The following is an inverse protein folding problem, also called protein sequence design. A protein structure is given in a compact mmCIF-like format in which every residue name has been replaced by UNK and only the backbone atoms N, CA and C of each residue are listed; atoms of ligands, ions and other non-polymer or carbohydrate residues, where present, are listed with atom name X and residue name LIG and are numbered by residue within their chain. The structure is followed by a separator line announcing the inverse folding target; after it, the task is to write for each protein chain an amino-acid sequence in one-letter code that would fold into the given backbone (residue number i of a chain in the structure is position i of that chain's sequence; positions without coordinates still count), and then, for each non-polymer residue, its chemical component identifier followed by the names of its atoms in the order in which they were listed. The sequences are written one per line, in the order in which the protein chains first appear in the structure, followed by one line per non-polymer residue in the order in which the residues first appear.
data_IF_300393672701
#
_entry.id   IF_300393672701
#
_cell.length_a   1.000
_cell.length_b   1.000
_cell.length_c   1.000
_cell.angle_alpha   90.00
_cell.angle_beta   90.00
_cell.angle_gamma   90.00
#
_symmetry.space_group_name_H-M   'P 1'
#
loop_
_entity.id
_entity.type
_entity.pdbx_description
1 polymer ?
#
# COMPACT_ATOMS: atom_id res chain seq x y z
N UNK A 1 8.81 -7.04 47.60
CA UNK A 1 9.95 -7.85 47.87
C UNK A 1 10.45 -7.97 45.85
N UNK A 2 11.12 -7.66 45.92
CA UNK A 2 12.71 -7.59 44.66
C UNK A 2 13.53 -8.63 44.27
N UNK A 3 13.06 -9.59 42.68
CA UNK A 3 14.10 -10.22 42.19
C UNK A 3 14.81 -9.50 41.19
N UNK A 4 15.96 -8.90 41.64
CA UNK A 4 16.95 -8.50 40.73
C UNK A 4 17.81 -10.33 40.69
N UNK A 5 18.08 -9.82 39.02
CA UNK A 5 19.61 -11.48 38.56
C UNK A 5 18.86 -11.51 37.44
N UNK A 6 19.41 -11.54 36.19
CA UNK A 6 20.60 -11.60 35.81
C UNK A 6 21.59 -10.49 34.70
N UNK A 7 22.30 -10.06 34.81
CA UNK A 7 22.77 -9.41 33.65
C UNK A 7 24.35 -9.91 33.49
N UNK A 8 24.08 -10.62 32.03
CA UNK A 8 25.30 -11.28 31.31
C UNK A 8 24.78 -12.37 30.33
N UNK A 9 24.24 -11.32 29.29
CA UNK A 9 23.87 -11.50 27.90
C UNK A 9 25.03 -11.28 26.84
N UNK A 10 26.33 -11.84 26.31
CA UNK A 10 26.89 -11.57 25.55
C UNK A 10 26.39 -11.50 24.14
N UNK A 11 26.67 -10.71 23.24
CA UNK A 11 26.18 -10.52 22.04
C UNK A 11 27.10 -10.93 21.17
N UNK A 12 26.22 -11.83 20.44
CA UNK A 12 26.89 -12.40 19.06
C UNK A 12 26.21 -12.17 18.04
N UNK A 13 27.32 -11.95 17.43
CA UNK A 13 27.17 -10.67 15.63
C UNK A 13 27.15 -11.61 14.64
N UNK A 14 26.38 -12.57 14.27
CA UNK A 14 26.08 -13.86 13.59
C UNK A 14 24.88 -14.64 13.87
N UNK A 15 23.31 -14.23 13.73
CA UNK A 15 22.23 -15.11 14.13
C UNK A 15 21.48 -15.26 13.05
N UNK A 16 21.18 -16.02 12.21
CA UNK A 16 20.81 -16.02 11.11
C UNK A 16 18.84 -16.64 11.40
N UNK A 17 18.11 -15.28 11.74
CA UNK A 17 16.71 -15.68 11.94
C UNK A 17 16.12 -16.03 10.49
N UNK A 18 16.05 -17.70 10.28
CA UNK A 18 15.16 -18.13 9.53
C UNK A 18 14.05 -17.73 10.00
N UNK A 19 13.36 -16.99 9.56
CA UNK A 19 11.52 -16.67 9.02
C UNK A 19 11.08 -18.04 8.91
N UNK A 20 10.36 -18.41 9.76
CA UNK A 20 9.11 -19.84 9.60
C UNK A 20 8.09 -19.47 8.56
N UNK A 21 8.22 -18.87 7.82
CA UNK A 21 7.23 -18.65 6.96
C UNK A 21 7.14 -18.50 5.35
N UNK A 22 8.32 -19.15 4.39
CA UNK A 22 8.39 -19.03 3.52
C UNK A 22 7.86 -20.70 2.67
N UNK A 23 6.37 -20.58 2.54
CA UNK A 23 6.09 -22.00 1.72
C UNK A 23 7.07 -21.65 0.71
N UNK A 24 7.94 -22.70 1.08
CA UNK A 24 8.84 -22.98 -0.44
C UNK A 24 8.09 -24.39 -1.24
N UNK A 25 6.66 -23.50 -1.73
CA UNK A 25 5.70 -24.28 -2.32
C UNK A 25 4.90 -24.14 -3.99
N UNK A 26 5.20 -23.36 -4.09
CA UNK A 26 5.43 -23.42 -6.12
C UNK A 26 6.58 -22.92 -6.65
N UNK A 27 7.45 -23.65 -7.23
CA UNK A 27 8.51 -22.93 -8.52
C UNK A 27 7.86 -22.22 -9.24
N UNK A 28 7.23 -20.81 -9.03
CA UNK A 28 7.49 -19.67 -9.84
C UNK A 28 8.80 -19.75 -11.37
N UNK A 29 8.36 -19.49 -12.20
CA UNK A 29 9.19 -20.34 -13.38
C UNK A 29 10.10 -18.74 -13.35
N UNK A 30 11.86 -19.32 -13.29
CA UNK A 30 12.60 -17.91 -12.91
C UNK A 30 12.68 -16.86 -13.87
N UNK A 31 12.22 -17.29 -15.06
CA UNK A 31 11.68 -16.16 -16.44
C UNK A 31 10.23 -15.24 -15.81
N UNK A 32 9.65 -15.55 -15.00
CA UNK A 32 8.11 -14.76 -14.72
C UNK A 32 8.06 -14.67 -13.09
N UNK A 33 9.48 -14.56 -12.27
CA UNK A 33 9.77 -13.43 -11.15
C UNK A 33 9.66 -12.19 -11.28
N UNK A 34 8.52 -11.57 -11.21
CA UNK A 34 8.56 -9.89 -11.11
C UNK A 34 9.02 -8.71 -10.23
N UNK A 35 9.44 -9.49 -9.36
CA UNK A 35 10.19 -8.75 -7.66
C UNK A 35 9.60 -9.30 -6.88
N UNK A 36 8.66 -8.74 -6.61
CA UNK A 36 8.31 -9.29 -4.88
C UNK A 36 7.11 -10.30 -4.91
N UNK A 37 7.08 -11.38 -3.66
CA UNK A 37 6.27 -12.76 -3.38
C UNK A 37 4.63 -11.92 -3.23
N UNK A 38 4.21 -13.18 -3.74
CA UNK A 38 2.57 -12.86 -3.75
C UNK A 38 2.07 -13.08 -1.95
N UNK A 39 1.29 -11.76 -2.15
CA UNK A 39 1.02 -11.36 -0.53
C UNK A 39 -0.24 -11.68 -1.05
N UNK A 40 -1.18 -12.73 -0.47
CA UNK A 40 -2.81 -12.96 -0.26
C UNK A 40 -3.18 -13.72 0.28
N UNK A 41 -3.10 -13.92 1.81
CA UNK A 41 -3.50 -14.56 2.61
C UNK A 41 -4.49 -14.19 3.45
N UNK A 42 -5.26 -15.10 4.48
CA UNK A 42 -6.23 -14.96 4.90
C UNK A 42 -5.65 -13.56 6.15
N UNK A 43 -4.62 -13.90 6.60
CA UNK A 43 -3.92 -13.16 7.66
C UNK A 43 -4.06 -11.38 7.22
N UNK A 44 -3.61 -11.42 5.94
CA UNK A 44 -3.16 -10.28 4.88
C UNK A 44 -4.69 -9.67 4.74
N UNK A 45 -5.86 -10.60 4.19
CA UNK A 45 -6.67 -9.70 3.44
C UNK A 45 -7.67 -9.14 4.98
N UNK A 46 -7.50 -10.06 5.95
CA UNK A 46 -8.24 -9.66 7.32
C UNK A 46 -7.86 -8.43 7.66
N UNK A 47 -6.57 -8.39 8.10
CA UNK A 47 -6.36 -7.14 8.43
C UNK A 47 -3.98 -6.94 8.74
N UNK A 48 -3.42 -6.36 7.84
CA UNK A 48 -2.03 -6.07 8.40
C UNK A 48 -1.75 -5.29 9.40
N UNK A 49 -2.53 -5.21 10.17
CA UNK A 49 -2.34 -3.66 11.41
C UNK A 49 -1.55 -4.64 12.40
N UNK A 50 -1.73 -6.22 12.85
CA UNK A 50 -0.49 -6.89 13.48
C UNK A 50 0.85 -7.82 12.55
N UNK A 51 0.56 -6.92 11.40
CA UNK A 51 2.59 -7.25 10.67
C UNK A 51 3.35 -6.89 11.69
N UNK A 52 4.34 -7.75 11.56
CA UNK A 52 5.59 -7.54 11.79
C UNK A 52 5.79 -5.79 11.99
N UNK A 53 6.39 -5.35 13.07
CA UNK A 53 6.63 -3.98 13.23
C UNK A 53 8.20 -3.57 13.68
N UNK A 54 8.83 -2.60 12.50
CA UNK A 54 10.12 -2.67 12.45
C UNK A 54 10.28 -1.23 12.71
N UNK A 55 11.39 -0.60 12.75
CA UNK A 55 11.54 0.65 13.08
C UNK A 55 11.42 1.53 11.57
N UNK A 56 11.08 2.21 10.94
CA UNK A 56 11.09 3.61 9.94
C UNK A 56 11.86 4.17 9.98
N UNK A 57 12.68 3.17 8.90
CA UNK A 57 14.56 3.87 8.46
C UNK A 57 14.21 4.08 7.06
N UNK A 58 15.01 5.29 6.49
CA UNK A 58 15.48 5.97 5.47
C UNK A 58 16.54 6.59 5.38
N UNK A 59 17.82 6.31 4.60
CA UNK A 59 19.03 6.38 5.18
C UNK A 59 18.84 8.26 5.19
N UNK A 60 19.50 8.98 5.81
CA UNK A 60 19.57 10.14 6.24
C UNK A 60 18.46 11.09 6.03
N UNK A 61 16.86 10.31 6.08
CA UNK A 61 15.78 10.67 6.00
C UNK A 61 15.38 11.38 7.71
N UNK A 62 16.04 10.59 8.95
CA UNK A 62 14.64 10.49 9.73
C UNK A 62 15.88 11.13 10.99
N UNK A 63 15.46 12.16 10.85
CA UNK A 63 16.17 13.06 12.42
C UNK A 63 15.50 12.86 13.85
N UNK A 64 15.85 12.30 14.85
CA UNK A 64 15.73 12.11 15.78
C UNK A 64 14.53 10.48 15.94
N UNK A 65 13.35 10.62 16.15
CA UNK A 65 12.66 9.54 16.66
C UNK A 65 12.14 8.62 15.26
N UNK A 66 12.57 7.75 15.43
CA UNK A 66 11.99 6.61 14.60
C UNK A 66 10.82 6.27 14.42
N UNK A 67 10.00 6.19 13.43
CA UNK A 67 8.72 6.21 12.74
C UNK A 67 8.48 4.61 13.44
N UNK A 68 7.65 4.11 12.98
CA UNK A 68 7.24 2.77 12.84
C UNK A 68 6.94 2.32 11.51
N UNK A 69 7.36 0.93 10.72
CA UNK A 69 6.97 0.58 9.91
C UNK A 69 6.55 -1.36 9.84
N UNK A 70 5.16 -0.92 8.75
CA UNK A 70 5.33 -2.61 8.44
C UNK A 70 5.28 -3.20 6.83
N UNK A 71 5.77 -3.63 6.86
CA UNK A 71 6.51 -3.89 5.27
C UNK A 71 5.33 -5.02 5.13
N UNK A 72 4.36 -4.34 3.92
CA UNK A 72 3.11 -5.31 3.29
C UNK A 72 3.33 -6.16 2.54
N UNK A 73 4.61 -5.28 1.42
CA UNK A 73 5.08 -6.37 0.43
C UNK A 73 6.19 -5.53 0.08
N UNK A 74 7.39 -6.32 -0.47
CA UNK A 74 8.70 -5.91 -1.06
C UNK A 74 9.29 -6.88 -1.91
N UNK A 75 10.35 -6.02 -2.83
CA UNK A 75 10.83 -6.67 -3.77
C UNK A 75 12.24 -6.66 -3.05
N UNK A 76 13.23 -7.64 -2.13
CA UNK A 76 14.24 -7.69 -1.82
C UNK A 76 15.46 -7.29 -2.44
N UNK A 77 15.41 -7.71 -4.10
CA UNK A 77 17.18 -6.95 -4.62
C UNK A 77 16.76 -5.87 -5.38
N UNK A 78 15.46 -4.75 -5.09
CA UNK A 78 15.33 -3.80 -6.05
C UNK A 78 15.29 -2.59 -4.66
N UNK A 79 13.98 -2.98 -3.71
CA UNK A 79 13.84 -1.85 -2.58
C UNK A 79 12.53 -1.56 -2.48
N UNK A 80 11.94 -1.69 -3.78
CA UNK A 80 10.50 -1.68 -4.34
C UNK A 80 9.82 -2.33 -2.70
N UNK A 81 8.80 -1.34 -2.40
CA UNK A 81 7.74 -1.83 -1.75
C UNK A 81 6.44 -0.84 -1.34
N UNK A 82 5.41 -1.37 -0.51
CA UNK A 82 4.53 -1.05 0.26
C UNK A 82 4.63 -1.43 1.23
N UNK A 83 4.76 0.09 2.38
CA UNK A 83 4.68 -0.60 3.78
C UNK A 83 3.93 0.68 4.31
N UNK A 84 2.96 0.44 5.88
CA UNK A 84 2.19 1.15 6.62
C UNK A 84 3.31 1.28 7.30
N UNK A 85 3.30 2.66 7.71
CA UNK A 85 4.51 3.47 7.94
C UNK A 85 3.24 4.53 9.56
N UNK A 86 3.75 4.31 10.85
CA UNK A 86 3.18 5.07 11.68
C UNK A 86 4.33 5.76 12.17
N UNK A 87 4.33 7.44 11.64
CA UNK A 87 4.43 8.63 13.04
C UNK A 87 3.98 9.41 14.03
N UNK A 88 4.85 9.24 15.34
CA UNK A 88 4.05 10.01 15.92
C UNK A 88 4.20 11.61 16.15
N UNK A 89 3.41 12.16 16.48
CA UNK A 89 3.22 13.59 16.79
C UNK A 89 4.82 14.34 17.06
N UNK A 90 5.11 15.21 16.53
CA UNK A 90 7.07 15.64 16.67
C UNK A 90 7.53 14.80 15.68
N UNK A 91 7.58 13.84 15.19
CA UNK A 91 8.06 13.50 14.18
C UNK A 91 8.42 14.60 12.66
N UNK A 92 9.88 14.74 12.41
CA UNK A 92 10.28 15.48 11.30
C UNK A 92 11.59 14.95 10.68
N UNK A 93 11.40 15.31 9.20
CA UNK A 93 12.57 15.70 8.58
C UNK A 93 12.86 17.16 7.85
N UNK A 94 14.45 16.93 7.63
CA UNK A 94 14.57 18.30 6.75
C UNK A 94 14.16 18.37 5.71
N UNK A 95 14.85 19.09 5.28
CA UNK A 95 14.25 19.60 3.32
C UNK A 95 15.41 18.42 2.74
N UNK A 96 15.22 18.12 1.84
CA UNK A 96 15.74 17.09 1.05
C UNK A 96 15.21 16.34 -0.50
N UNK A 97 15.46 15.40 -0.82
CA UNK A 97 14.98 14.65 -1.63
C UNK A 97 15.30 13.49 -1.97
N UNK A 98 14.27 12.41 -2.65
CA UNK A 98 14.57 11.44 -2.72
C UNK A 98 15.32 10.56 -3.85
N UNK A 99 16.09 9.51 -3.58
CA UNK A 99 16.90 8.90 -4.75
C UNK A 99 16.17 8.23 -6.08
N UNK A 100 14.47 7.96 -4.94
CA UNK A 100 13.78 7.83 -6.04
C UNK A 100 12.37 8.21 -6.21
N UNK A 101 11.19 7.59 -6.81
CA UNK A 101 9.82 7.43 -6.83
C UNK A 101 9.32 7.42 -5.55
N UNK A 102 8.33 8.37 -5.00
CA UNK A 102 7.95 7.87 -3.76
C UNK A 102 6.21 8.04 -3.91
N UNK A 103 5.73 7.50 -3.81
CA UNK A 103 4.19 7.58 -3.39
C UNK A 103 3.76 7.98 -2.00
N UNK A 104 2.96 8.59 -1.61
CA UNK A 104 2.30 8.74 -0.41
C UNK A 104 0.66 8.33 0.04
N UNK A 105 0.26 7.58 0.70
CA UNK A 105 -1.08 7.73 0.99
C UNK A 105 -1.47 8.07 2.75
N UNK A 106 -1.82 9.11 2.82
CA UNK A 106 -2.15 9.18 4.37
C UNK A 106 -3.54 8.58 4.58
N UNK A 107 -3.53 7.12 5.50
CA UNK A 107 -4.52 6.98 6.28
C UNK A 107 -5.24 7.02 6.94
N UNK A 108 -4.51 8.27 8.17
CA UNK A 108 -5.22 9.24 9.12
C UNK A 108 -4.38 10.20 9.62
N UNK A 109 -4.72 11.02 10.68
CA UNK A 109 -3.39 11.94 11.12
C UNK A 109 -3.10 13.05 9.94
N UNK A 110 -1.72 13.63 10.41
CA UNK A 110 -1.66 15.34 9.75
C UNK A 110 -0.42 15.28 9.56
N UNK A 111 -0.04 15.08 8.19
CA UNK A 111 1.67 15.34 7.59
C UNK A 111 1.87 16.55 7.09
N UNK A 112 2.65 17.57 7.75
CA UNK A 112 3.30 18.57 7.06
C UNK A 112 4.65 18.21 5.62
N UNK A 113 4.03 18.61 4.48
CA UNK A 113 5.18 18.39 3.84
C UNK A 113 5.46 19.52 3.13
N UNK A 114 6.65 20.21 3.04
CA UNK A 114 7.09 21.36 2.50
C UNK A 114 5.95 22.40 2.06
N UNK A 115 5.51 22.92 3.22
CA UNK A 115 4.05 23.60 3.26
C UNK A 115 2.83 23.13 2.78
N UNK A 116 2.89 21.90 2.27
CA UNK A 116 1.54 21.21 1.98
C UNK A 116 1.00 20.21 3.09
N UNK A 117 -0.50 20.74 3.33
CA UNK A 117 -0.90 19.73 4.96
C UNK A 117 -1.79 18.59 4.01
N UNK A 118 -0.43 17.44 4.30
CA UNK A 118 -1.35 15.78 4.01
C UNK A 118 -1.89 15.25 5.06
N UNK A 119 -3.92 15.61 5.23
CA UNK A 119 -4.27 15.24 6.15
C UNK A 119 -5.17 13.46 5.58
N UNK A 120 -6.23 13.21 6.73
CA UNK A 120 -6.71 11.81 6.26
C UNK A 120 -6.97 11.87 4.55
N UNK A 121 -6.95 10.76 4.14
CA UNK A 121 -6.66 10.49 2.52
C UNK A 121 -6.44 11.51 1.48
N UNK A 122 -5.15 12.38 2.04
CA UNK A 122 -4.51 13.11 0.78
C UNK A 122 -3.72 11.83 0.26
N UNK A 123 -3.28 12.24 -0.90
CA UNK A 123 -1.96 11.22 -1.92
C UNK A 123 -1.48 12.59 -2.38
N UNK A 124 0.24 12.49 -2.07
CA UNK A 124 0.95 12.63 -2.99
C UNK A 124 2.03 11.73 -3.50
N UNK A 125 2.92 12.51 -5.06
CA UNK A 125 3.84 11.63 -5.28
C UNK A 125 4.91 12.56 -5.49
N UNK A 126 6.27 12.18 -5.02
CA UNK A 126 7.27 12.36 -5.00
C UNK A 126 8.13 12.05 -6.03
N UNK A 127 8.66 12.50 -7.25
CA UNK A 127 9.79 12.12 -8.47
C UNK A 127 10.75 12.30 -7.47
N UNK A 128 12.01 11.20 -7.92
CA UNK A 128 12.78 11.02 -7.78
C UNK A 128 13.75 12.45 -7.89
N UNK A 129 14.72 12.85 -7.10
CA UNK A 129 15.85 14.06 -7.43
C UNK A 129 14.61 15.72 -7.00
N UNK A 130 13.23 15.78 -6.82
CA UNK A 130 12.33 17.04 -6.34
C UNK A 130 12.97 16.84 -4.95
N UNK A 131 13.26 18.17 -4.23
CA UNK A 131 13.39 18.56 -2.88
C UNK A 131 11.54 18.48 -2.39
N UNK A 132 11.24 18.14 -1.05
CA UNK A 132 10.48 18.18 -0.82
C UNK A 132 11.03 18.38 1.06
N UNK A 133 9.82 18.59 1.91
CA UNK A 133 10.07 18.95 3.00
C UNK A 133 10.41 20.62 3.05
N UNK A 134 10.57 21.40 4.68
CA UNK A 134 10.52 20.51 6.12
C UNK A 134 9.13 19.58 6.47
N UNK A 135 9.97 18.59 7.23
CA UNK A 135 8.67 17.29 7.11
C UNK A 135 8.54 17.29 8.83
N UNK A 136 6.87 17.29 9.11
CA UNK A 136 6.38 17.54 10.41
C UNK A 136 5.36 16.73 10.40
N UNK A 137 5.49 15.05 11.43
CA UNK A 137 3.54 15.09 11.52
C UNK A 137 3.28 16.03 12.78
N UNK A 138 2.30 16.68 12.50
CA UNK A 138 1.46 17.51 13.27
C UNK A 138 0.84 16.37 14.11
N UNK A 139 0.16 15.39 13.91
CA UNK A 139 -0.41 14.78 14.96
C UNK A 139 -0.30 12.96 14.75
N UNK A 140 -0.44 12.23 15.59
CA UNK A 140 -0.24 10.89 14.56
C UNK A 140 -0.47 10.52 13.67
N UNK A 141 -0.14 10.10 12.97
CA UNK A 141 -0.24 9.89 11.54
C UNK A 141 -0.16 8.37 10.92
N UNK A 142 -0.83 7.91 10.46
CA UNK A 142 -0.95 6.51 9.61
C UNK A 142 -0.35 7.11 8.42
N UNK A 143 0.54 6.20 7.05
CA UNK A 143 0.10 6.46 5.89
C UNK A 143 1.02 5.22 5.00
N UNK A 144 0.26 5.13 3.85
CA UNK A 144 0.95 4.33 3.44
C UNK A 144 2.47 4.66 2.68
N UNK A 145 3.20 4.06 2.58
CA UNK A 145 4.30 4.59 2.10
C UNK A 145 4.98 3.24 0.91
N UNK A 146 4.97 4.15 -0.70
CA UNK A 146 5.17 2.93 -1.57
C UNK A 146 6.48 3.53 -2.41
N UNK A 147 7.57 3.08 -2.20
CA UNK A 147 8.96 3.93 -2.71
C UNK A 147 9.17 2.59 -4.27
N UNK A 148 9.43 3.21 -5.46
CA UNK A 148 9.51 2.44 -6.29
C UNK A 148 11.29 1.83 -6.27
N UNK A 149 12.10 2.13 -5.13
CA UNK A 149 13.30 0.92 -4.71
C UNK A 149 13.71 1.30 -3.33
N UNK A 150 15.04 0.66 -2.73
CA UNK A 150 15.24 1.68 -1.98
C UNK A 150 15.76 3.00 -1.81
N UNK A 151 15.17 3.46 -0.88
CA UNK A 151 15.39 5.04 -1.07
C UNK A 151 16.64 5.56 0.19
N UNK A 152 16.85 5.97 -0.08
CA UNK A 152 17.79 7.19 0.34
C UNK A 152 17.84 8.98 -0.03
N UNK A 153 17.74 9.26 1.20
CA UNK A 153 17.52 11.05 1.28
C UNK A 153 18.48 11.95 1.20
N UNK A 154 18.64 12.78 0.50
CA UNK A 154 19.83 13.67 0.28
C UNK A 154 19.73 14.91 0.55
N UNK A 155 20.54 15.36 1.61
CA UNK A 155 19.84 16.48 2.76
C UNK A 155 21.30 17.80 2.24
N UNK A 156 22.42 17.10 1.61
CA UNK A 156 23.70 17.98 1.76
C UNK A 156 23.46 19.23 1.14
N UNK A 157 22.68 19.24 -0.16
CA UNK A 157 22.40 20.19 -1.00
C UNK A 157 21.40 21.06 -0.75
N UNK A 158 21.14 21.16 0.45
CA UNK A 158 19.89 21.66 1.33
C UNK A 158 20.84 22.23 2.82
N UNK A 159 21.77 21.73 3.04
CA UNK A 159 22.23 21.96 4.60
C UNK A 159 22.38 23.39 5.30
N UNK A 160 22.47 24.20 4.18
CA UNK A 160 22.85 25.67 4.24
C UNK A 160 21.13 26.42 4.73
N UNK A 161 20.74 25.73 3.98
CA UNK A 161 18.55 26.28 4.07
C UNK A 161 18.31 25.81 4.99
N UNK A 162 17.28 27.22 5.51
CA UNK A 162 16.39 27.19 7.00
C UNK A 162 15.32 26.68 6.72
N UNK A 163 15.10 25.57 7.64
CA UNK A 163 14.10 24.42 7.11
C UNK A 163 13.18 25.35 7.49
N UNK A 164 12.22 25.83 6.51
CA UNK A 164 11.07 26.80 6.13
C UNK A 164 10.16 25.77 4.59
N UNK A 165 9.10 26.14 4.61
CA UNK A 165 8.41 25.46 3.73
C UNK A 165 8.80 26.14 2.34
N UNK A 166 9.03 27.32 2.24
CA UNK A 166 9.48 28.14 1.08
C UNK A 166 10.88 27.84 0.28
N UNK A 167 11.83 27.50 1.74
CA UNK A 167 12.84 27.22 0.76
C UNK A 167 12.62 25.58 0.06
N UNK A 168 11.62 24.78 0.28
CA UNK A 168 11.69 23.55 -0.77
C UNK A 168 10.39 24.16 -2.05
N UNK A 169 9.57 24.98 -1.66
CA UNK A 169 8.50 24.96 -2.58
C UNK A 169 8.92 26.09 -3.65
N UNK A 170 9.99 26.45 -3.42
CA UNK A 170 10.73 27.62 -4.70
C UNK A 170 12.12 27.15 -4.71
N UNK A 171 12.59 26.11 -4.49
CA UNK A 171 14.19 25.78 -4.38
C UNK A 171 14.17 25.54 -6.13
N UNK A 172 15.43 26.31 -6.40
CA UNK A 172 15.50 26.36 -7.77
C UNK A 172 15.77 24.74 -8.69
N UNK A 173 16.38 23.62 -8.07
CA UNK A 173 15.90 22.57 -8.23
C UNK A 173 15.30 21.68 -8.18
N UNK A 174 13.94 22.53 -7.40
CA UNK A 174 12.34 21.98 -7.79
C UNK A 174 12.20 22.62 -9.30
N UNK A 175 11.77 24.45 -8.96
CA UNK A 175 11.73 24.90 -10.49
C UNK A 175 12.29 24.72 -11.67
N UNK A 176 13.36 24.07 -11.82
CA UNK A 176 13.95 23.32 -13.27
C UNK A 176 14.19 22.05 -12.97
N UNK A 177 13.81 21.44 -12.06
CA UNK A 177 13.36 19.92 -12.46
C UNK A 177 12.38 19.40 -13.81
N UNK A 178 13.79 18.70 -15.01
CA UNK A 178 12.34 17.81 -15.97
C UNK A 178 11.45 17.35 -15.81
N UNK A 179 11.70 16.40 -14.75
CA UNK A 179 10.15 15.98 -13.69
C UNK A 179 8.51 16.62 -13.02
N UNK A 180 9.57 18.05 -12.70
CA UNK A 180 8.62 18.53 -12.10
C UNK A 180 6.99 19.06 -12.33
N UNK A 181 6.80 18.71 -13.34
CA UNK A 181 5.60 18.40 -14.34
C UNK A 181 4.89 16.87 -13.71
N UNK A 182 5.60 16.38 -13.45
CA UNK A 182 5.36 14.96 -12.53
C UNK A 182 4.57 15.05 -10.51
N UNK A 183 5.25 16.03 -9.99
CA UNK A 183 5.16 16.36 -8.64
C UNK A 183 3.75 16.65 -8.33
N UNK A 184 3.38 15.81 -7.23
CA UNK A 184 2.13 15.86 -7.02
C UNK A 184 2.25 15.95 -5.55
N UNK A 185 2.20 17.41 -5.12
CA UNK A 185 2.46 17.79 -3.57
C UNK A 185 1.56 17.22 -3.08
N UNK A 186 0.29 17.35 -3.26
CA UNK A 186 -0.87 17.27 -3.00
C UNK A 186 -2.25 16.88 -3.70
N UNK A 187 -3.32 15.55 -3.72
CA UNK A 187 -4.13 15.47 -3.72
C UNK A 187 -4.79 14.96 -2.60
N UNK A 188 -6.02 16.01 -2.46
CA UNK A 188 -7.77 15.59 -1.29
C UNK A 188 -8.20 15.04 -2.05
N UNK A 189 -8.43 13.72 -1.76
CA UNK A 189 -9.70 13.07 -1.60
C UNK A 189 -11.05 13.28 -2.02
N UNK A 190 -11.46 13.91 -0.44
CA UNK A 190 -12.24 14.41 -0.05
C UNK A 190 -12.91 15.65 -1.17
N UNK A 191 -12.03 16.12 -1.84
CA UNK A 191 -12.60 17.02 -3.25
C UNK A 191 -12.26 16.32 -4.55
N UNK A 192 -11.92 15.17 -4.55
CA UNK A 192 -12.00 14.81 -5.74
C UNK A 192 -13.38 14.35 -6.01
N UNK A 193 -13.76 14.64 -7.73
CA UNK A 193 -15.11 13.92 -8.23
C UNK A 193 -14.72 12.22 -8.50
N UNK A 194 -15.74 11.68 -8.38
CA UNK A 194 -16.26 10.39 -8.54
C UNK A 194 -15.91 10.63 -10.08
N UNK A 195 -15.19 8.99 -10.91
CA UNK A 195 -15.55 8.97 -12.29
C UNK A 195 -15.77 8.00 -12.79
N UNK A 196 -16.58 7.52 -13.82
CA UNK A 196 -16.75 6.12 -14.67
C UNK A 196 -15.54 5.18 -14.71
N UNK A 197 -15.66 3.73 -13.92
CA UNK A 197 -14.90 3.24 -14.00
C UNK A 197 -15.12 2.12 -15.70
N UNK A 198 -14.21 1.93 -16.30
CA UNK A 198 -13.85 0.74 -17.87
C UNK A 198 -14.41 0.21 -17.50
N UNK A 199 -14.45 -0.96 -16.48
CA UNK A 199 -13.83 -2.36 -16.44
C UNK A 199 -14.89 -2.89 -15.57
N UNK A 200 -15.61 -2.30 -14.99
CA UNK A 200 -16.41 -3.17 -13.54
C UNK A 200 -18.22 -2.19 -13.61
N UNK A 201 -18.93 -3.24 -13.39
CA UNK A 201 -20.34 -2.65 -13.50
C UNK A 201 -20.88 -1.34 -12.45
N UNK A 202 -21.94 -0.80 -13.13
CA UNK A 202 -22.19 -0.05 -12.29
C UNK A 202 -22.58 0.06 -10.87
N UNK A 203 -22.14 0.92 -9.69
CA UNK A 203 -22.07 1.15 -8.41
C UNK A 203 -20.94 0.63 -8.07
N UNK A 204 -19.85 0.78 -9.19
CA UNK A 204 -18.23 1.36 -8.87
C UNK A 204 -17.90 2.63 -9.24
N UNK A 205 -16.92 3.13 -8.69
CA UNK A 205 -16.39 4.64 -9.35
C UNK A 205 -14.59 4.27 -9.18
N UNK A 206 -13.87 5.46 -9.72
CA UNK A 206 -12.43 5.88 -9.28
C UNK A 206 -12.61 6.76 -9.21
N UNK A 207 -11.18 7.33 -8.41
CA UNK A 207 -10.79 8.35 -8.26
C UNK A 207 -9.22 8.68 -8.45
N UNK A 208 -8.99 8.74 -9.99
CA UNK A 208 -7.00 8.68 -10.31
C UNK A 208 -6.52 9.76 -9.75
N UNK A 209 -5.37 9.11 -8.90
CA UNK A 209 -4.50 9.31 -7.90
C UNK A 209 -3.10 10.26 -8.93
N UNK A 210 -3.15 9.03 -9.46
CA UNK A 210 -1.68 9.22 -10.68
C UNK A 210 -1.83 8.37 -11.47
N UNK A 211 -1.15 8.74 -12.73
CA UNK A 211 -0.60 7.81 -14.03
C UNK A 211 0.52 8.32 -14.42
N UNK A 212 1.43 7.62 -14.60
CA UNK A 212 2.58 7.69 -15.35
C UNK A 212 2.21 7.51 -17.04
N UNK A 213 1.94 8.35 -17.88
CA UNK A 213 1.45 8.52 -18.87
C UNK A 213 2.53 7.48 -20.29
N UNK A 214 3.32 7.44 -19.69
CA UNK A 214 4.59 6.45 -20.75
C UNK A 214 4.08 5.11 -20.28
N UNK A 215 4.28 4.44 -19.49
CA UNK A 215 4.59 3.01 -18.93
C UNK A 215 2.74 2.93 -18.57
N UNK A 216 2.00 3.40 -17.89
CA UNK A 216 0.62 3.02 -17.86
C UNK A 216 0.68 2.99 -16.24
N UNK A 217 1.64 3.35 -15.75
CA UNK A 217 1.56 2.97 -14.42
C UNK A 217 0.44 3.54 -13.63
N UNK A 218 0.04 2.86 -12.63
CA UNK A 218 -1.59 3.96 -11.94
C UNK A 218 -1.76 3.56 -10.40
N UNK A 219 -2.51 4.87 -9.98
CA UNK A 219 -2.85 4.59 -8.50
C UNK A 219 -4.16 5.46 -7.96
N UNK A 220 -4.99 4.50 -7.59
CA UNK A 220 -6.19 5.15 -7.93
C UNK A 220 -6.87 4.56 -6.42
N UNK A 221 -8.21 5.33 -5.89
CA UNK A 221 -9.08 5.24 -5.36
C UNK A 221 -10.07 4.22 -6.21
N UNK A 222 -10.75 3.13 -5.69
CA UNK A 222 -12.34 2.23 -6.17
C UNK A 222 -13.06 2.14 -5.43
N UNK A 223 -14.50 2.87 -5.34
CA UNK A 223 -15.60 3.37 -4.25
C UNK A 223 -16.73 2.14 -4.92
N UNK A 224 -17.16 1.11 -4.40
CA UNK A 224 -17.75 0.21 -4.38
C UNK A 224 -19.52 0.34 -3.88
N UNK A 225 -20.11 0.63 -4.07
CA UNK A 225 -21.71 0.67 -3.31
C UNK A 225 -22.03 -0.45 -2.69
N UNK A 226 -22.98 -0.23 -1.85
CA UNK A 226 -23.07 -1.51 -1.08
C UNK A 226 -23.81 -2.57 -1.96
N UNK A 227 -23.60 -4.08 -1.44
CA UNK A 227 -24.04 -4.60 -2.29
C UNK A 227 -24.03 -4.76 -3.69
N UNK A 228 -22.83 -4.02 -4.28
CA UNK A 228 -21.95 -3.98 -5.43
C UNK A 228 -21.84 -5.71 -5.68
N UNK A 229 -21.67 -5.64 -6.86
CA UNK A 229 -21.87 -7.60 -7.42
C UNK A 229 -20.83 -7.23 -8.81
N UNK A 230 -19.26 -7.61 -9.13
CA UNK A 230 -18.63 -7.52 -10.44
C UNK A 230 -19.02 -8.46 -11.58
N UNK A 231 -19.76 -9.54 -11.00
CA UNK A 231 -20.34 -10.26 -11.59
C UNK A 231 -20.19 -11.92 -11.94
N UNK A 232 -19.93 -12.60 -12.93
CA UNK A 232 -19.62 -14.19 -12.77
C UNK A 232 -18.42 -14.21 -13.96
N UNK A 233 -17.35 -13.32 -13.49
CA UNK A 233 -16.06 -13.41 -14.26
C UNK A 233 -15.05 -13.61 -13.05
N UNK A 234 -13.63 -14.26 -13.80
CA UNK A 234 -12.36 -14.28 -13.14
C UNK A 234 -11.72 -12.82 -14.20
N UNK A 235 -11.38 -12.02 -13.62
CA UNK A 235 -10.28 -11.02 -14.13
C UNK A 235 -8.75 -11.46 -13.84
N UNK A 236 -8.25 -11.15 -14.72
CA UNK A 236 -6.51 -11.23 -14.65
C UNK A 236 -5.84 -10.16 -15.68
N UNK A 237 -4.91 -9.55 -15.01
CA UNK A 237 -3.75 -8.11 -15.65
C UNK A 237 -2.74 -8.84 -16.13
N UNK A 238 -2.23 -8.02 -17.17
CA UNK A 238 -1.00 -8.65 -17.75
C UNK A 238 0.61 -7.37 -17.12
N UNK A 239 -0.18 -6.96 -15.44
CA UNK A 239 0.61 -5.89 -14.24
C UNK A 239 0.47 -6.73 -13.57
N UNK A 240 1.08 -6.28 -12.43
CA UNK A 240 1.12 -6.71 -11.02
C UNK A 240 -0.21 -5.76 -10.48
N UNK A 241 -0.62 -5.88 -9.21
CA UNK A 241 -1.96 -5.44 -8.60
C UNK A 241 -1.93 -5.60 -7.80
N UNK A 242 -1.76 -4.42 -6.61
CA UNK A 242 -1.63 -4.26 -5.49
C UNK A 242 -3.34 -3.58 -4.79
N UNK A 243 -3.44 -4.34 -3.64
CA UNK A 243 -4.83 -3.26 -2.98
C UNK A 243 -5.17 -2.94 -1.46
N UNK A 244 -5.11 -2.02 -1.26
CA UNK A 244 -5.50 -1.99 0.30
C UNK A 244 -6.70 -0.95 0.80
N UNK A 245 -7.84 -2.01 1.63
CA UNK A 245 -8.86 -1.11 1.95
C UNK A 245 -9.17 -0.36 3.08
N UNK A 246 -9.35 0.74 2.97
CA UNK A 246 -9.34 1.75 3.41
C UNK A 246 -10.60 1.63 4.57
N UNK A 247 -11.90 1.40 4.19
CA UNK A 247 -12.45 1.01 4.69
C UNK A 247 -13.88 -0.03 3.87
N UNK A 248 -14.35 -0.79 4.51
CA UNK A 248 -15.73 -1.71 4.56
C UNK A 248 -15.11 -2.66 4.06
N UNK A 249 -15.52 -3.72 3.05
CA UNK A 249 -14.99 -5.11 2.79
C UNK A 249 -15.24 -5.24 1.07
N UNK A 250 -14.53 -6.44 0.67
CA UNK A 250 -14.68 -6.98 -0.26
C UNK A 250 -14.44 -8.47 -0.37
N UNK A 251 -15.82 -9.29 -0.71
CA UNK A 251 -15.68 -10.77 -0.42
C UNK A 251 -15.59 -11.08 -1.57
N UNK A 252 -14.85 -12.69 -1.95
CA UNK A 252 -14.77 -12.86 -3.45
C UNK A 252 -14.39 -14.07 -3.11
N UNK A 253 -14.36 -14.92 -4.46
CA UNK A 253 -13.01 -16.03 -4.70
C UNK A 253 -12.01 -15.24 -4.81
N UNK A 254 -11.14 -15.57 -3.73
CA UNK A 254 -8.98 -14.85 -3.91
C UNK A 254 -8.68 -16.30 -4.48
N UNK A 255 -7.38 -15.28 -5.00
CA UNK A 255 -6.06 -16.10 -5.85
C UNK A 255 -4.93 -16.28 -4.55
N UNK A 256 -5.20 -16.78 -3.28
CA UNK A 256 -4.18 -16.65 -2.48
C UNK A 256 -3.24 -17.42 -2.83
N UNK A 257 -1.62 -16.76 -2.17
CA UNK A 257 -0.64 -17.33 -2.66
C UNK A 257 -0.37 -18.40 -2.78
N UNK A 258 -1.15 -19.53 -1.51
CA UNK A 258 -1.07 -21.15 -1.83
C UNK A 258 -2.19 -21.59 -2.55
N UNK A 259 -3.38 -21.15 -2.92
CA UNK A 259 -4.14 -21.44 -3.32
C UNK A 259 -4.85 -20.82 -4.77
N UNK A 260 -3.32 -20.42 -5.59
CA UNK A 260 -3.71 -19.31 -7.02
C UNK A 260 -4.89 -20.07 -7.72
N UNK A 261 -5.63 -20.94 -8.20
CA UNK A 261 -6.57 -21.66 -8.64
C UNK A 261 -7.85 -21.11 -8.28
N UNK A 262 -7.71 -19.91 -7.29
CA UNK A 262 -9.14 -19.02 -6.84
C UNK A 262 -10.54 -20.47 -6.41
N UNK A 263 -9.95 -21.08 -5.46
CA UNK A 263 -10.56 -22.13 -5.06
C UNK A 263 -11.52 -21.89 -3.45
N UNK A 264 -11.05 -20.47 -3.04
CA UNK A 264 -11.09 -20.53 -1.67
C UNK A 264 -11.72 -19.10 -1.53
N UNK A 265 -13.32 -18.91 -0.90
CA UNK A 265 -13.95 -17.58 -0.59
C UNK A 265 -13.64 -17.11 0.76
N UNK A 266 -13.15 -15.99 0.79
CA UNK A 266 -12.94 -15.19 1.71
C UNK A 266 -13.12 -13.76 1.59
N UNK A 267 -12.78 -13.11 2.73
CA UNK A 267 -13.32 -11.19 2.85
C UNK A 267 -12.51 -10.75 3.19
N UNK A 268 -11.48 -9.73 2.40
CA UNK A 268 -10.87 -8.31 2.75
C UNK A 268 -11.80 -7.11 3.45
N UNK A 269 -10.62 -6.97 4.15
CA UNK A 269 -11.76 -6.34 5.36
C UNK A 269 -11.25 -4.74 5.58
N UNK A 270 -11.20 -3.90 6.14
CA UNK A 270 -10.63 -2.56 6.25
C UNK A 270 -9.22 -2.97 7.56
N UNK A 271 -8.21 -2.25 6.66
CA UNK A 271 -6.58 -2.63 6.88
C UNK A 271 -6.26 -3.87 6.21
N UNK A 272 -7.23 -4.45 5.20
CA UNK A 272 -6.86 -5.62 4.39
C UNK A 272 -5.87 -5.36 3.46
N UNK A 273 -5.11 -6.09 2.92
CA UNK A 273 -3.71 -5.83 2.01
C UNK A 273 -3.56 -7.09 1.13
N UNK A 274 -3.88 -7.07 -0.19
CA UNK A 274 -2.85 -7.76 -1.07
C UNK A 274 -1.93 -7.10 -1.97
N UNK A 275 -0.62 -7.94 -2.59
CA UNK A 275 0.32 -7.97 -3.60
C UNK A 275 0.21 -9.35 -4.54
N UNK A 276 -0.48 -8.82 -6.14
CA UNK A 276 -0.34 -10.24 -6.89
C UNK A 276 0.27 -9.75 -8.04
N UNK A 277 1.25 -11.14 -8.47
CA UNK A 277 2.06 -10.69 -9.44
C UNK A 277 0.91 -11.00 -10.84
N UNK A 278 1.44 -10.66 -11.92
CA UNK A 278 0.77 -10.35 -13.29
C UNK A 278 0.25 -12.21 -13.59
N UNK A 279 -1.36 -11.80 -14.10
CA UNK A 279 -1.59 -12.85 -14.78
C UNK A 279 -2.51 -14.06 -13.88
N UNK A 280 -2.68 -13.70 -12.31
CA UNK A 280 -3.42 -13.79 -11.56
C UNK A 280 -4.93 -14.13 -11.78
N UNK A 281 -5.57 -15.04 -12.01
CA UNK A 281 -6.77 -14.68 -11.89
C UNK A 281 -7.41 -14.54 -10.63
N UNK A 282 -8.52 -13.59 -10.75
CA UNK A 282 -8.99 -13.82 -9.24
C UNK A 282 -10.67 -12.62 -9.31
N UNK A 283 -11.29 -13.26 -8.39
CA UNK A 283 -12.78 -12.45 -8.61
C UNK A 283 -13.92 -13.75 -8.85
N UNK A 284 -15.16 -13.78 -9.36
CA UNK A 284 -15.42 -12.48 -8.89
C UNK A 284 -15.73 -12.10 -7.64
N UNK A 285 -15.68 -10.48 -7.65
CA UNK A 285 -15.43 -9.79 -5.95
C UNK A 285 -17.25 -9.27 -5.88
N UNK A 286 -17.75 -9.10 -4.66
CA UNK A 286 -18.50 -8.33 -3.99
C UNK A 286 -18.24 -7.54 -2.78
N UNK A 287 -19.11 -6.71 -2.05
CA UNK A 287 -19.74 -5.98 -0.95
C UNK A 287 -20.85 -6.21 -0.64
N UNK A 288 -20.86 -6.19 0.74
CA UNK A 288 -21.88 -6.48 1.87
C UNK A 288 -22.24 -4.77 1.94
N UNK A 289 -21.30 -4.13 2.61
CA UNK A 289 -21.23 -2.93 2.98
C UNK A 289 -20.82 -1.82 1.71
N UNK A 290 -19.89 -2.03 1.03
CA UNK A 290 -19.83 -0.88 0.15
C UNK A 290 -18.32 -1.27 0.77
N UNK A 291 -17.70 -0.68 -0.39
CA UNK A 291 -15.94 -0.02 -0.11
C UNK A 291 -15.15 0.98 -0.63
N UNK A 292 -13.87 1.07 0.19
CA UNK A 292 -13.09 2.12 -0.63
C UNK A 292 -11.91 1.78 -0.26
N UNK A 293 -11.06 1.31 -1.89
CA UNK A 293 -9.65 0.64 -1.65
C UNK A 293 -9.02 1.70 -2.53
N UNK A 294 -7.74 1.75 -2.02
CA UNK A 294 -6.37 2.15 -2.55
C UNK A 294 -5.94 1.01 -3.90
N UNK A 295 -5.97 1.44 -4.92
CA UNK A 295 -5.33 -0.08 -5.88
C UNK A 295 -4.10 0.86 -6.59
N UNK A 296 -2.89 0.15 -6.67
CA UNK A 296 -1.89 0.70 -7.61
C UNK A 296 -1.12 -0.51 -8.24
N UNK A 297 -0.51 -0.11 -9.40
CA UNK A 297 -0.10 -1.19 -11.16
C UNK A 297 1.09 -0.73 -11.31
N UNK A 298 1.82 -1.04 -11.85
CA UNK A 298 2.99 -1.29 -12.80
C UNK A 298 3.20 -0.49 -13.62
N UNK A 299 2.00 -1.12 -14.22
CA UNK A 299 1.62 -0.66 -15.84
C UNK A 299 0.64 -0.46 -16.03
N UNK A 300 -0.25 -0.33 -17.27
CA UNK A 300 -1.38 -0.24 -17.68
C UNK A 300 -2.25 -1.27 -17.46
N UNK A 301 -3.16 -1.22 -16.64
CA UNK A 301 -4.15 -2.35 -16.18
C UNK A 301 -5.00 -2.71 -17.28
N UNK A 302 -5.05 -3.83 -18.04
CA UNK A 302 -5.77 -4.35 -18.98
C UNK A 302 -6.15 -5.45 -18.66
N UNK A 303 -7.68 -5.74 -18.78
CA UNK A 303 -8.73 -7.33 -18.29
C UNK A 303 -9.01 -8.22 -18.85
N UNK A 304 -8.57 -9.26 -18.93
CA UNK A 304 -9.02 -10.57 -19.42
C UNK A 304 -10.06 -11.48 -18.43
N UNK A 305 -10.63 -11.50 -19.37
CA UNK A 305 -12.17 -12.23 -18.65
C UNK A 305 -12.06 -13.05 -18.68
N UNK A 306 -12.18 -14.28 -17.90
CA UNK A 306 -12.62 -15.98 -18.20
C UNK A 306 -14.15 -16.04 -17.22
N UNK A 307 -15.03 -16.26 -18.17
CA UNK A 307 -16.59 -17.08 -17.71
C UNK A 307 -16.18 -18.16 -16.60
N UNK A 308 -17.00 -17.64 -15.63
CA UNK A 308 -16.89 -18.64 -14.53
C UNK A 308 -18.33 -18.39 -13.49
N UNK A 309 -18.98 -19.54 -13.74
CA UNK A 309 -19.99 -19.25 -12.85
C UNK A 309 -20.08 -19.76 -10.97
N UNK A 310 -20.08 -18.87 -10.49
CA UNK A 310 -19.65 -18.38 -9.42
C UNK A 310 -20.75 -19.57 -8.35
N UNK A 311 -20.74 -19.99 -7.40
CA UNK A 311 -22.39 -20.50 -6.36
C UNK A 311 -21.87 -19.46 -5.43
N UNK A 312 -22.55 -18.86 -5.48
CA UNK A 312 -22.66 -17.50 -4.21
C UNK A 312 -23.79 -17.99 -3.06
N UNK A 313 -24.25 -19.00 -3.49
CA UNK A 313 -25.10 -19.58 -1.72
C UNK A 313 -24.04 -19.99 -1.56
N UNK A 314 -23.05 -20.55 -1.53
CA UNK A 314 -22.22 -21.54 -0.60
C UNK A 314 -21.96 -20.35 0.94
N UNK A 315 -22.33 -19.17 0.99
CA UNK A 315 -22.26 -18.07 1.59
C UNK A 315 -23.91 -18.42 2.80
N UNK A 316 -24.54 -18.67 2.17
CA UNK A 316 -26.37 -19.01 2.71
C UNK A 316 -26.34 -20.15 3.70
N UNK A 317 -25.22 -21.10 3.22
CA UNK A 317 -24.98 -21.76 3.39
C UNK A 317 -24.16 -21.96 5.39
N UNK A 318 -23.07 -21.22 4.97
CA UNK A 318 -22.32 -20.82 6.21
C UNK A 318 -23.13 -19.85 7.16
N UNK A 319 -23.68 -19.21 7.04
CA UNK A 319 -24.47 -17.91 7.31
C UNK A 319 -25.41 -19.14 8.38
N UNK A 320 -26.19 -19.70 7.73
CA UNK A 320 -27.32 -20.29 8.70
C UNK A 320 -26.59 -21.39 9.44
N UNK A 321 -25.66 -22.09 9.07
CA UNK A 321 -24.48 -23.08 10.32
C UNK A 321 -24.26 -21.74 11.52
N UNK A 322 -23.63 -20.47 11.39
CA UNK A 322 -23.52 -20.14 12.56
C UNK A 322 -24.96 -19.75 12.99
N UNK A 323 -25.63 -18.87 12.24
CA UNK A 323 -26.60 -18.60 12.91
C UNK A 323 -27.60 -20.25 14.11
N UNK A 324 -27.51 -21.02 13.32
CA UNK A 324 -27.53 -22.08 13.96
C UNK A 324 -26.81 -22.50 15.31
N UNK A 325 -25.54 -22.76 15.30
CA UNK A 325 -24.39 -22.33 16.52
C UNK A 325 -24.68 -21.32 17.30
N UNK A 326 -25.15 -20.15 16.89
CA UNK A 326 -25.01 -19.03 18.02
C UNK A 326 -26.52 -19.41 19.06
N UNK A 327 -27.18 -20.00 18.64
CA UNK A 327 -28.55 -20.37 19.14
C UNK A 327 -28.81 -21.61 19.72
N UNK A 328 -27.53 -22.46 20.21
CA UNK A 328 -27.49 -23.57 20.57
C UNK A 328 -27.01 -23.22 22.32
#
# INVERSE_FOLDING_TARGET
MVKELDKNGIYSPNGDIKLPHIHNGLRANASTSIGRQHVESEESLNSVINFPKIPFEVENFVTGKHGISQILSADEATGESTQRVFLRQGWSAPIGHFTTDVELFVLTGKLSQGGFCLRNLSYSFLPAGIPTGPWQAEEDTILLWMPDSTPSYITQDYANLEQIPENSAYHLNLQHHERMSEYLPIKELHAMKWESTTFLPPGSARKSLYTNKQTGRATWILGLVPMWIEGNFYAGHPTIEEAYVVCGDVQGHWSMSDDPFNRRYAAMLKDGYYWRPAHIPHGPFWTETGSLLLFRTKHRLDCNWILHNPDITQQDQARFKIALAENE
#
